data_IF_155182374783
#
_entry.id   IF_155182374783
#
_cell.length_a   1.000
_cell.length_b   1.000
_cell.length_c   1.000
_cell.angle_alpha   90.00
_cell.angle_beta   90.00
_cell.angle_gamma   90.00
#
_symmetry.space_group_name_H-M   'P 1'
#
loop_
_entity.id
_entity.type
_entity.pdbx_description
1 polymer ?
#
# COMPACT_ATOMS: atom_id res chain seq x y z
N UNK A 1 -18.46 -9.46 31.97
CA UNK A 1 -18.03 -9.06 30.38
C UNK A 1 -16.75 -10.04 29.80
N UNK A 2 -17.49 -10.42 29.15
CA UNK A 2 -16.67 -11.46 28.32
C UNK A 2 -15.85 -10.55 27.54
N UNK A 3 -14.48 -10.82 27.64
CA UNK A 3 -13.28 -9.77 26.64
C UNK A 3 -13.71 -10.82 25.44
N UNK A 4 -13.81 -10.21 24.23
CA UNK A 4 -13.61 -11.22 23.11
C UNK A 4 -12.22 -11.43 23.01
N UNK A 5 -11.79 -12.50 22.54
CA UNK A 5 -10.44 -13.20 22.32
C UNK A 5 -10.57 -12.27 20.92
N UNK A 6 -9.09 -11.77 21.17
CA UNK A 6 -8.20 -11.61 19.73
C UNK A 6 -7.53 -12.79 18.83
N UNK A 7 -8.77 -12.75 17.82
CA UNK A 7 -8.30 -13.54 16.85
C UNK A 7 -7.46 -13.22 15.58
N UNK A 8 -6.18 -13.41 16.37
CA UNK A 8 -4.96 -13.02 15.33
C UNK A 8 -4.83 -13.98 14.13
N UNK A 9 -5.11 -13.61 12.93
CA UNK A 9 -4.75 -15.08 11.62
C UNK A 9 -3.35 -15.29 11.87
N UNK A 10 -3.15 -16.50 11.40
CA UNK A 10 -2.00 -17.25 11.75
C UNK A 10 -1.60 -17.00 10.26
N UNK A 11 -0.02 -16.34 10.26
CA UNK A 11 0.26 -15.85 9.07
C UNK A 11 1.50 -17.47 8.58
N UNK A 12 1.12 -18.11 7.26
CA UNK A 12 2.46 -18.71 7.03
C UNK A 12 3.93 -18.38 7.29
N UNK A 13 4.57 -18.95 8.24
CA UNK A 13 5.48 -18.39 8.27
C UNK A 13 6.93 -18.69 6.98
N UNK A 14 6.78 -19.30 5.82
CA UNK A 14 7.14 -19.52 4.63
C UNK A 14 6.80 -18.41 3.87
N UNK A 15 5.92 -18.00 3.21
CA UNK A 15 5.46 -16.71 2.92
C UNK A 15 5.96 -15.18 3.84
N UNK A 16 5.83 -15.31 5.27
CA UNK A 16 6.12 -13.92 5.88
C UNK A 16 8.13 -13.93 5.82
N UNK A 17 8.71 -15.13 5.78
CA UNK A 17 10.36 -14.80 5.51
C UNK A 17 10.16 -14.64 4.36
N UNK A 18 9.92 -14.93 3.35
CA UNK A 18 9.89 -14.68 1.29
C UNK A 18 9.54 -13.51 1.24
N UNK A 19 8.47 -12.59 2.25
CA UNK A 19 7.88 -11.61 2.00
C UNK A 19 9.14 -9.99 2.69
N UNK A 20 9.58 -10.87 3.82
CA UNK A 20 10.74 -10.02 4.65
C UNK A 20 11.82 -10.22 3.77
N UNK A 21 12.42 -10.95 3.61
CA UNK A 21 13.91 -10.77 2.32
C UNK A 21 13.53 -10.08 1.10
N UNK A 22 12.50 -10.21 0.71
CA UNK A 22 12.02 -9.34 -0.59
C UNK A 22 12.26 -8.19 -0.06
N UNK A 23 11.43 -7.03 1.15
CA UNK A 23 11.38 -5.66 1.41
C UNK A 23 12.55 -5.60 1.41
N UNK A 24 13.54 -6.35 2.46
CA UNK A 24 14.66 -6.12 2.89
C UNK A 24 15.84 -5.76 1.72
N UNK A 25 15.62 -6.52 1.03
CA UNK A 25 16.53 -6.68 -0.51
C UNK A 25 16.39 -5.20 -1.22
N UNK A 26 14.99 -4.85 -1.84
CA UNK A 26 14.67 -4.03 -1.88
C UNK A 26 15.27 -2.29 -0.95
N UNK A 27 15.01 -2.57 -0.02
CA UNK A 27 15.23 -1.42 0.83
C UNK A 27 16.76 -1.32 1.38
N UNK A 28 17.74 -2.60 0.64
CA UNK A 28 18.83 -2.65 0.76
C UNK A 28 19.54 -1.51 -0.85
N UNK A 29 18.78 -2.20 -1.61
CA UNK A 29 19.50 -1.85 -3.02
C UNK A 29 18.60 0.24 -3.18
N UNK A 30 18.13 0.73 -2.67
CA UNK A 30 17.33 2.37 -2.36
C UNK A 30 18.89 2.38 -1.65
N UNK A 31 19.06 1.85 -0.14
CA UNK A 31 19.93 2.49 0.45
C UNK A 31 21.56 2.76 -0.28
N UNK A 32 21.94 1.49 -0.85
CA UNK A 32 23.04 1.28 -1.85
C UNK A 32 22.74 3.06 -2.83
N UNK A 33 22.08 2.99 -3.24
CA UNK A 33 21.75 3.45 -4.39
C UNK A 33 21.80 5.02 -3.72
N UNK A 34 21.43 5.58 -2.63
CA UNK A 34 21.28 6.89 -1.75
C UNK A 34 22.91 6.67 -1.36
N UNK A 35 23.32 6.02 -0.90
CA UNK A 35 24.60 6.28 -0.68
C UNK A 35 25.70 6.34 -1.75
N UNK A 36 25.86 6.44 -2.39
CA UNK A 36 26.45 6.34 -3.47
C UNK A 36 26.22 8.24 -3.78
N UNK A 37 25.21 8.85 -3.54
CA UNK A 37 25.19 10.26 -3.69
C UNK A 37 25.65 11.16 -2.25
N UNK A 38 25.88 10.56 -1.38
CA UNK A 38 25.69 11.09 0.17
C UNK A 38 27.20 10.93 0.46
N UNK A 39 27.80 9.53 0.36
CA UNK A 39 29.42 9.47 1.26
C UNK A 39 28.96 9.30 2.54
N UNK A 40 27.89 8.20 3.08
CA UNK A 40 27.62 7.99 3.74
C UNK A 40 29.21 7.16 5.19
N UNK A 41 29.15 7.52 6.12
CA UNK A 41 29.90 6.88 7.42
C UNK A 41 29.89 5.26 7.43
N UNK A 42 30.27 4.73 7.48
CA UNK A 42 30.16 3.09 7.86
C UNK A 42 29.60 3.07 9.26
N UNK A 43 29.45 3.70 10.05
CA UNK A 43 28.53 3.15 10.97
C UNK A 43 26.96 4.57 10.55
N UNK A 44 27.28 5.30 9.70
CA UNK A 44 25.74 5.78 9.71
C UNK A 44 25.20 4.60 8.71
N UNK A 45 25.45 4.18 7.70
CA UNK A 45 25.11 2.96 7.03
C UNK A 45 24.87 2.07 7.67
N UNK A 46 25.52 1.14 8.53
CA UNK A 46 25.11 0.18 9.07
C UNK A 46 24.21 0.43 10.00
N UNK A 47 23.28 1.51 10.74
CA UNK A 47 22.69 1.86 11.51
C UNK A 47 21.54 1.97 10.44
N UNK A 48 21.00 2.70 9.19
CA UNK A 48 20.06 2.81 8.87
C UNK A 48 20.03 1.12 8.19
N UNK A 49 21.09 0.61 7.65
CA UNK A 49 20.82 -0.59 7.35
C UNK A 49 19.84 -1.38 8.36
N UNK A 50 20.29 -1.33 9.56
CA UNK A 50 19.53 -2.07 10.42
C UNK A 50 18.45 -1.73 11.11
N UNK A 51 18.39 -0.55 10.86
CA UNK A 51 16.27 -0.01 10.99
C UNK A 51 15.54 -0.61 10.04
N UNK A 52 16.17 -0.11 8.41
CA UNK A 52 15.30 -1.10 7.68
C UNK A 52 14.72 -2.55 7.43
N UNK A 53 15.81 -3.60 8.10
CA UNK A 53 15.74 -4.45 8.23
C UNK A 53 14.91 -4.86 9.00
N UNK A 54 14.79 -4.42 10.46
CA UNK A 54 13.39 -4.26 11.24
C UNK A 54 12.42 -3.79 10.65
N UNK A 55 12.40 -2.59 10.06
CA UNK A 55 11.06 -2.24 9.38
C UNK A 55 10.34 -3.09 8.35
N UNK A 56 10.92 -4.10 7.10
CA UNK A 56 11.01 -4.92 5.97
C UNK A 56 10.04 -6.29 6.90
N UNK A 57 10.50 -6.98 8.37
CA UNK A 57 9.96 -7.54 9.14
C UNK A 57 8.53 -6.87 9.53
N UNK A 58 8.01 -5.87 9.73
CA UNK A 58 7.31 -5.34 10.32
C UNK A 58 6.61 -5.46 9.44
N UNK A 59 6.60 -4.82 8.26
CA UNK A 59 6.36 -4.45 6.83
C UNK A 59 5.13 -5.95 6.36
N UNK A 60 6.36 -6.68 6.13
CA UNK A 60 5.79 -8.36 5.91
C UNK A 60 4.61 -8.71 6.67
N UNK A 61 4.57 -8.42 8.11
CA UNK A 61 3.78 -9.18 8.90
C UNK A 61 2.80 -8.70 8.56
N UNK A 62 2.71 -7.26 8.58
CA UNK A 62 1.29 -6.46 8.18
C UNK A 62 0.80 -6.77 6.79
N UNK A 63 1.37 -6.83 5.98
CA UNK A 63 0.92 -7.27 5.05
C UNK A 63 0.31 -8.83 4.37
N UNK A 64 1.14 -10.26 5.34
CA UNK A 64 1.27 -11.31 5.36
C UNK A 64 -0.41 -11.40 6.10
N UNK A 65 -0.93 -10.58 6.91
CA UNK A 65 -2.04 -10.44 7.95
C UNK A 65 -3.11 -10.09 7.18
N UNK A 66 -3.21 -9.28 5.87
CA UNK A 66 -3.94 -8.89 5.39
C UNK A 66 -4.01 -9.61 3.86
N UNK A 67 -3.37 -10.82 3.67
CA UNK A 67 -3.13 -11.77 2.72
C UNK A 67 -2.57 -11.47 1.61
N UNK A 68 -1.73 -10.42 1.74
CA UNK A 68 -0.40 -10.22 0.46
C UNK A 68 0.47 -10.92 0.90
N UNK A 69 0.79 -12.35 0.03
CA UNK A 69 1.65 -13.36 0.70
C UNK A 69 2.89 -12.67 -0.66
N UNK A 70 2.46 -12.87 -2.10
CA UNK A 70 3.28 -13.04 -2.78
C UNK A 70 4.51 -11.29 -3.01
N UNK A 71 5.62 -11.86 -3.33
CA UNK A 71 6.47 -11.03 -2.59
C UNK A 71 6.52 -9.64 -3.89
N UNK A 72 6.25 -9.53 -5.14
CA UNK A 72 5.79 -9.14 -6.17
C UNK A 72 4.80 -8.17 -5.71
N UNK A 73 3.52 -8.40 -5.45
CA UNK A 73 2.69 -7.56 -5.11
C UNK A 73 3.28 -7.24 -4.14
N UNK A 74 3.32 -7.28 -2.96
CA UNK A 74 3.91 -6.61 -2.19
C UNK A 74 4.59 -5.43 -2.23
N UNK A 75 5.45 -5.40 -3.18
CA UNK A 75 6.58 -4.46 -3.67
C UNK A 75 5.76 -3.40 -4.47
N UNK A 76 5.06 -4.46 -5.41
CA UNK A 76 4.04 -3.25 -6.18
C UNK A 76 3.32 -2.42 -5.58
N UNK A 77 2.80 -2.70 -4.39
CA UNK A 77 1.71 -2.03 -3.52
C UNK A 77 2.57 -1.06 -2.28
N UNK A 78 3.82 -1.49 -1.82
CA UNK A 78 4.71 -0.33 -1.62
C UNK A 78 5.24 0.55 -2.33
N UNK A 79 5.39 0.66 -3.34
CA UNK A 79 5.99 1.63 -4.25
C UNK A 79 5.04 2.54 -5.00
N UNK A 80 3.83 2.08 -4.53
CA UNK A 80 2.61 3.17 -5.10
C UNK A 80 2.32 2.70 -6.84
N UNK A 81 2.98 1.87 -7.08
CA UNK A 81 2.82 1.47 -8.57
C UNK A 81 1.83 1.13 -9.14
N UNK A 82 0.66 1.08 -8.19
CA UNK A 82 -0.57 0.13 -8.47
C UNK A 82 -0.97 0.92 -9.73
N UNK A 83 -1.41 0.12 -10.66
CA UNK A 83 -2.79 0.07 -12.00
C UNK A 83 -3.70 0.65 -11.15
N UNK A 84 -4.65 2.21 -11.70
CA UNK A 84 -5.98 2.13 -11.11
C UNK A 84 -6.72 1.69 -12.32
N UNK A 85 -7.90 0.70 -11.80
CA UNK A 85 -8.94 -0.06 -12.26
C UNK A 85 -9.53 1.08 -13.00
N UNK A 86 -9.99 0.45 -14.53
CA UNK A 86 -11.44 1.50 -15.19
C UNK A 86 -12.37 1.47 -14.25
N UNK A 87 -12.80 2.74 -13.95
CA UNK A 87 -13.76 3.33 -13.39
C UNK A 87 -14.77 2.84 -14.02
N UNK A 88 -15.13 2.42 -15.07
CA UNK A 88 -16.39 1.31 -15.63
C UNK A 88 -16.27 0.29 -15.28
N UNK A 89 -15.48 -0.49 -14.56
CA UNK A 89 -15.99 -1.51 -13.82
C UNK A 89 -16.73 -1.70 -12.68
N UNK A 90 -17.19 -0.15 -12.17
CA UNK A 90 -17.82 0.23 -10.79
C UNK A 90 -19.21 -0.04 -11.34
N UNK A 91 -20.31 -0.44 -10.80
CA UNK A 91 -21.91 -1.35 -10.87
C UNK A 91 -22.64 0.27 -10.88
N UNK A 92 -22.77 0.39 -12.05
CA UNK A 92 -24.26 1.53 -12.55
C UNK A 92 -22.95 2.86 -12.80
N UNK A 93 -21.72 2.49 -13.46
CA UNK A 93 -21.04 3.77 -13.80
C UNK A 93 -21.06 4.34 -14.83
N UNK A 94 -21.65 3.51 -15.94
CA UNK A 94 -22.55 4.28 -17.39
C UNK A 94 -23.58 5.02 -16.45
N UNK A 95 -24.21 4.48 -15.92
CA UNK A 95 -25.80 5.25 -15.88
C UNK A 95 -25.58 6.55 -14.80
N UNK A 96 -24.51 6.47 -14.04
CA UNK A 96 -24.23 7.77 -13.55
C UNK A 96 -23.74 9.10 -14.11
N UNK A 97 -23.02 8.63 -15.51
CA UNK A 97 -22.24 9.22 -16.36
C UNK A 97 -23.14 9.23 -17.27
N UNK A 98 -24.38 9.18 -17.95
CA UNK A 98 -25.22 9.39 -18.34
C UNK A 98 -26.31 10.21 -18.04
N UNK A 99 -26.39 10.25 -16.76
CA UNK A 99 -27.23 11.15 -15.34
C UNK A 99 -26.70 12.34 -15.26
N UNK A 100 -25.29 12.79 -15.45
CA UNK A 100 -24.59 13.78 -14.95
C UNK A 100 -24.53 14.53 -16.50
N UNK A 101 -24.50 13.80 -17.45
CA UNK A 101 -24.19 15.23 -18.40
C UNK A 101 -25.80 15.06 -19.09
N UNK A 102 -26.59 14.51 -18.88
CA UNK A 102 -27.90 15.41 -19.35
C UNK A 102 -28.30 16.26 -18.09
N UNK A 103 -27.66 16.13 -16.93
CA UNK A 103 -27.84 17.12 -16.15
C UNK A 103 -27.23 18.37 -16.74
N UNK A 104 -25.70 18.35 -17.17
CA UNK A 104 -25.44 19.66 -17.69
C UNK A 104 -25.78 20.06 -19.22
N UNK A 105 -26.40 19.25 -19.76
CA UNK A 105 -27.08 19.68 -21.17
C UNK A 105 -28.30 20.19 -20.62
N UNK A 106 -29.25 19.79 -19.39
CA UNK A 106 -30.61 20.57 -19.44
C UNK A 106 -30.13 21.26 -18.65
N UNK A 107 -29.16 22.19 -18.26
CA UNK A 107 -28.71 22.88 -17.58
C UNK A 107 -29.34 22.97 -16.07
N UNK A 108 -29.39 21.83 -15.15
CA UNK A 108 -29.91 21.31 -13.94
C UNK A 108 -28.84 21.70 -12.91
N UNK A 109 -29.26 21.52 -11.36
CA UNK A 109 -28.82 22.21 -10.28
C UNK A 109 -27.70 20.83 -10.16
N UNK A 110 -26.46 20.45 -10.25
CA UNK A 110 -25.44 19.80 -9.86
C UNK A 110 -25.11 20.18 -8.02
N UNK A 111 -25.72 19.04 -7.61
CA UNK A 111 -25.16 18.78 -5.53
C UNK A 111 -23.88 18.04 -5.27
N UNK A 112 -22.61 18.43 -5.15
CA UNK A 112 -22.13 17.57 -4.47
C UNK A 112 -22.07 17.56 -3.18
N UNK A 113 -22.11 16.61 -2.50
CA UNK A 113 -22.68 16.38 -1.19
C UNK A 113 -21.36 15.11 -0.71
N UNK A 114 -20.69 15.47 0.15
CA UNK A 114 -19.32 15.10 1.21
C UNK A 114 -19.15 15.23 2.57
N UNK A 115 -18.44 14.75 2.94
CA UNK A 115 -17.24 14.60 4.41
C UNK A 115 -16.80 15.60 3.99
N UNK A 116 -15.76 16.44 5.25
CA UNK A 116 -14.74 17.56 5.56
C UNK A 116 -13.68 16.91 5.08
N UNK A 117 -13.26 15.62 5.58
CA UNK A 117 -11.74 15.01 5.76
C UNK A 117 -11.59 14.27 3.94
N UNK A 118 -10.03 13.98 4.10
CA UNK A 118 -9.81 13.60 2.99
C UNK A 118 -10.46 12.87 2.13
N UNK A 119 -10.56 11.76 2.58
CA UNK A 119 -11.85 10.39 2.10
C UNK A 119 -12.87 10.46 1.83
N UNK A 120 -13.79 11.86 2.40
CA UNK A 120 -15.32 12.30 1.94
C UNK A 120 -15.61 13.02 0.41
#
# INVERSE_FOLDING_TARGET
MTYRAWNTKTVDRAALKELTAAIAQQNTEELEYQNMDEEWSEEKYRSVLAAQQKEAGLLAGILAARGITDPAEALTLLAGEEELSDPMLLTDMDKACERILRAIDEGETIVVFGDYDVDG
#
